data_IF_082514505226
#
_entry.id   IF_082514505226
#
_cell.length_a   1.000
_cell.length_b   1.000
_cell.length_c   1.000
_cell.angle_alpha   90.00
_cell.angle_beta   90.00
_cell.angle_gamma   90.00
#
_symmetry.space_group_name_H-M   'P 1'
#
loop_
_entity.id
_entity.type
_entity.pdbx_description
1 polymer ?
#
# COMPACT_ATOMS: atom_id res chain seq x y z
N UNK A 1 -24.60 1.52 10.34
CA UNK A 1 -23.19 1.46 10.61
C UNK A 1 -23.16 2.33 9.68
N UNK A 2 -22.02 3.64 9.74
CA UNK A 2 -21.61 4.47 9.10
C UNK A 2 -20.79 4.13 7.98
N UNK A 3 -20.64 4.26 6.70
CA UNK A 3 -20.13 3.62 5.89
C UNK A 3 -18.79 4.80 5.50
N UNK A 4 -17.38 4.24 6.05
CA UNK A 4 -16.36 4.85 6.27
C UNK A 4 -16.29 5.20 4.74
N UNK A 5 -15.70 5.94 4.11
CA UNK A 5 -15.34 6.72 2.83
C UNK A 5 -14.30 5.90 2.68
N UNK A 6 -14.01 4.89 1.52
CA UNK A 6 -12.63 4.35 0.96
C UNK A 6 -11.51 5.71 0.78
N UNK A 7 -10.40 5.45 1.03
CA UNK A 7 -9.50 6.62 0.65
C UNK A 7 -8.18 5.98 0.30
N UNK A 8 -7.89 4.49 -0.09
CA UNK A 8 -7.41 4.06 -0.90
C UNK A 8 -8.42 2.96 -1.46
N UNK A 9 -7.26 2.10 -2.81
CA UNK A 9 -7.73 1.41 -3.40
C UNK A 9 -7.39 -0.04 -3.80
N UNK A 10 -8.00 -1.00 -3.32
CA UNK A 10 -7.07 -2.12 -3.76
C UNK A 10 -7.79 -2.88 -5.38
N UNK A 11 -7.35 -3.28 -6.14
CA UNK A 11 -7.53 -3.60 -7.11
C UNK A 11 -7.81 -5.43 -7.32
N UNK A 12 -6.70 -5.88 -6.82
CA UNK A 12 -6.89 -7.08 -7.13
C UNK A 12 -6.77 -7.61 -5.17
N UNK A 13 -7.67 -8.80 -5.03
CA UNK A 13 -7.85 -9.73 -4.30
C UNK A 13 -6.11 -10.06 -3.63
N UNK A 14 -5.32 -10.34 -4.40
CA UNK A 14 -3.87 -10.56 -4.08
C UNK A 14 -3.08 -9.52 -3.74
N UNK A 15 -3.65 -8.18 -4.12
CA UNK A 15 -2.59 -6.96 -3.86
C UNK A 15 -2.32 -7.23 -2.37
N UNK A 16 -1.05 -6.77 -1.95
CA UNK A 16 -0.22 -6.42 -0.76
C UNK A 16 -0.14 -5.32 -0.53
N UNK A 17 -0.56 -4.36 -1.66
CA UNK A 17 -0.91 -2.90 -1.75
C UNK A 17 -1.95 -2.08 -2.11
N UNK A 18 -2.27 -0.80 -1.83
CA UNK A 18 -3.72 -0.47 -2.01
C UNK A 18 -3.15 0.97 -2.54
N UNK A 19 -3.39 1.58 -3.65
CA UNK A 19 -3.36 3.10 -4.24
C UNK A 19 -4.30 4.24 -3.29
N UNK A 20 -3.74 5.07 -2.74
CA UNK A 20 -4.08 6.37 -2.27
C UNK A 20 -5.07 7.16 -3.61
N UNK A 21 -6.32 7.46 -3.10
CA UNK A 21 -6.81 8.15 -4.22
C UNK A 21 -7.00 9.81 -3.63
N UNK A 22 -6.26 9.86 -2.62
CA UNK A 22 -5.93 11.46 -1.94
C UNK A 22 -4.90 11.37 -1.53
N UNK A 23 -4.31 12.51 -0.75
CA UNK A 23 -3.27 12.14 0.04
C UNK A 23 -3.59 11.30 1.55
N UNK A 24 -2.95 11.06 2.18
CA UNK A 24 -3.77 10.30 3.47
C UNK A 24 -2.18 10.57 4.44
N UNK A 25 -2.66 11.69 5.27
CA UNK A 25 -1.71 12.10 6.60
C UNK A 25 -1.18 10.80 7.24
N UNK A 26 0.04 10.82 8.05
CA UNK A 26 0.65 9.47 8.74
C UNK A 26 -0.34 9.69 10.28
N UNK A 27 -0.66 8.68 11.03
CA UNK A 27 -1.64 8.48 11.67
C UNK A 27 -2.91 8.20 11.31
N UNK A 28 -3.33 8.75 9.97
CA UNK A 28 -4.69 8.64 9.38
C UNK A 28 -5.16 6.85 8.85
N UNK A 29 -6.39 6.89 9.04
CA UNK A 29 -6.79 5.71 8.75
C UNK A 29 -6.63 5.29 7.42
N UNK A 30 -6.51 4.31 6.81
CA UNK A 30 -6.39 3.74 5.78
C UNK A 30 -7.75 3.12 5.09
N UNK A 31 -8.46 3.50 4.23
CA UNK A 31 -10.36 2.54 4.03
C UNK A 31 -9.94 1.98 2.61
N UNK A 32 -10.15 0.84 2.72
CA UNK A 32 -10.45 -0.37 1.67
C UNK A 32 -11.63 -0.73 1.50
N UNK A 33 -12.46 -0.21 0.69
CA UNK A 33 -14.32 -0.86 0.63
C UNK A 33 -14.79 -0.93 1.84
N UNK A 34 -14.85 0.36 2.19
CA UNK A 34 -15.29 0.66 3.24
C UNK A 34 -15.01 0.48 4.33
N UNK A 35 -13.78 -0.46 4.48
CA UNK A 35 -13.36 -0.93 6.07
C UNK A 35 -11.87 -0.40 6.29
N UNK A 36 -11.69 -0.09 7.57
CA UNK A 36 -10.06 0.43 7.92
C UNK A 36 -9.67 -0.57 8.13
N UNK A 37 -8.18 -0.58 7.19
CA UNK A 37 -7.45 -1.98 7.31
C UNK A 37 -6.19 -1.91 8.04
N UNK A 38 -5.73 -0.45 7.94
CA UNK A 38 -4.57 -0.11 8.63
C UNK A 38 -4.70 1.70 9.36
N UNK A 39 -3.40 2.12 9.80
CA UNK A 39 -2.87 3.15 10.13
C UNK A 39 -1.64 3.68 8.59
N UNK A 40 -1.91 4.78 8.32
CA UNK A 40 -0.82 4.99 7.69
C UNK A 40 0.89 5.68 8.56
N UNK A 41 1.47 5.21 8.11
CA UNK A 41 2.74 5.14 9.49
C UNK A 41 3.84 6.81 8.72
N UNK A 42 3.41 7.21 7.72
CA UNK A 42 3.61 8.45 7.43
C UNK A 42 2.90 9.01 6.08
N UNK A 43 3.33 10.24 5.55
CA UNK A 43 2.44 10.85 4.73
C UNK A 43 2.44 10.38 3.44
N UNK A 44 1.43 9.52 2.56
CA UNK A 44 1.30 9.01 1.87
C UNK A 44 0.51 10.16 0.30
N UNK A 45 1.52 10.71 -0.30
CA UNK A 45 0.74 11.17 -1.33
C UNK A 45 -0.41 10.72 -2.47
N UNK A 46 -1.34 11.47 -3.22
CA UNK A 46 -2.30 10.87 -3.56
C UNK A 46 -1.52 9.76 -5.13
N UNK A 47 -2.25 8.93 -5.81
CA UNK A 47 -1.67 7.94 -6.52
C UNK A 47 -0.51 7.42 -6.09
N UNK A 48 0.12 7.27 -5.12
CA UNK A 48 1.15 6.35 -4.69
C UNK A 48 0.27 5.10 -3.52
N UNK A 49 1.82 4.32 -3.83
CA UNK A 49 1.62 2.77 -3.48
C UNK A 49 1.33 2.95 -1.40
N UNK A 50 0.05 2.66 -1.00
CA UNK A 50 0.49 1.61 0.71
C UNK A 50 0.56 0.59 0.65
N UNK A 51 1.53 0.15 1.75
CA UNK A 51 1.72 -1.44 2.07
C UNK A 51 -0.03 -1.88 3.13
N UNK A 52 -0.66 -2.94 2.47
CA UNK A 52 -1.88 -3.21 3.11
C UNK A 52 -1.66 -4.88 3.76
N UNK A 53 -0.22 -5.00 3.81
CA UNK A 53 0.18 -5.77 4.91
C UNK A 53 1.80 -5.77 4.94
N UNK A 54 2.15 -6.41 5.87
CA UNK A 54 3.71 -6.30 5.88
C UNK A 54 4.33 -7.05 5.09
N UNK A 55 5.40 -6.48 4.23
CA UNK A 55 6.05 -7.01 3.13
C UNK A 55 7.85 -7.08 3.47
N UNK A 56 8.53 -8.24 3.51
CA UNK A 56 9.70 -8.30 4.20
C UNK A 56 10.56 -8.22 2.60
N UNK A 57 11.87 -7.77 3.31
CA UNK A 57 12.62 -7.54 1.73
C UNK A 57 13.07 -8.37 1.19
N UNK A 58 13.30 -8.72 -0.21
CA UNK A 58 13.49 -8.91 -0.94
C UNK A 58 11.44 -10.16 -1.74
N UNK A 59 10.85 -9.23 -1.21
CA UNK A 59 9.77 -9.93 -1.23
C UNK A 59 9.12 -9.07 -2.56
N UNK A 60 8.39 -9.58 -2.92
CA UNK A 60 7.40 -8.77 -4.51
C UNK A 60 6.54 -7.58 -3.77
N UNK A 61 6.28 -6.78 -4.31
CA UNK A 61 4.99 -5.91 -4.19
C UNK A 61 4.28 -6.46 -5.41
N UNK A 62 2.84 -6.60 -4.99
CA UNK A 62 1.97 -7.39 -5.82
C UNK A 62 0.73 -6.15 -6.26
N UNK A 63 0.88 -6.05 -7.64
CA UNK A 63 -0.43 -5.08 -7.60
C UNK A 63 -0.71 -5.50 -9.15
N UNK A 64 -2.36 -5.58 -9.34
CA UNK A 64 -3.37 -6.46 -10.41
C UNK A 64 -3.11 -7.46 -9.82
N UNK A 65 -2.77 -7.76 -8.82
CA UNK A 65 -2.38 -9.70 -8.84
C UNK A 65 -1.03 -10.06 -9.53
N UNK A 66 0.22 -8.77 -9.73
CA UNK A 66 1.33 -9.47 -10.62
C UNK A 66 2.63 -8.55 -9.97
N UNK A 67 3.28 -9.58 -9.75
CA UNK A 67 4.20 -8.84 -9.12
C UNK A 67 5.40 -7.83 -10.00
N UNK A 68 5.41 -6.22 -9.42
CA UNK A 68 5.29 -5.18 -10.37
C UNK A 68 6.52 -5.15 -9.74
N UNK A 69 7.36 -5.05 -8.61
CA UNK A 69 8.58 -4.53 -8.43
C UNK A 69 8.94 -5.31 -6.72
N UNK A 70 10.31 -5.07 -6.40
CA UNK A 70 10.19 -6.42 -4.98
C UNK A 70 10.76 -5.00 -4.12
N UNK A 71 10.89 -5.14 -2.94
CA UNK A 71 11.13 -4.92 -1.74
C UNK A 71 12.65 -4.29 -1.60
N UNK A 72 13.39 -3.62 -1.38
CA UNK A 72 14.67 -3.22 -1.03
C UNK A 72 15.09 -3.07 0.78
N UNK A 73 14.07 -2.77 1.10
CA UNK A 73 14.10 -3.10 2.98
C UNK A 73 12.84 -4.23 3.24
N UNK A 74 12.75 -4.24 4.92
CA UNK A 74 11.14 -4.22 4.99
C UNK A 74 10.98 -3.22 4.96
N UNK A 75 9.46 -3.41 4.58
CA UNK A 75 8.08 -2.75 4.63
C UNK A 75 6.82 -3.13 5.72
N UNK A 76 6.89 -2.02 6.67
CA UNK A 76 5.71 -2.24 7.26
C UNK A 76 4.01 -2.16 6.53
N UNK A 77 3.11 -2.87 7.14
CA UNK A 77 1.66 -2.48 7.03
C UNK A 77 1.77 -0.68 7.31
N UNK A 78 0.66 -0.05 6.38
CA UNK A 78 0.81 1.32 6.00
C UNK A 78 1.64 2.09 6.03
N UNK A 79 2.58 1.73 5.87
CA UNK A 79 4.09 2.38 4.87
C UNK A 79 4.18 2.91 3.19
N UNK A 80 4.85 3.63 3.19
CA UNK A 80 4.72 4.33 1.48
C UNK A 80 5.30 3.47 1.12
N UNK A 81 4.73 2.94 -0.10
CA UNK A 81 5.96 1.99 -1.03
C UNK A 81 6.08 2.72 -2.31
N UNK A 82 7.14 2.81 -2.98
CA UNK A 82 7.97 3.44 -3.59
C UNK A 82 9.07 3.23 -4.35
N UNK A 83 9.99 4.19 -5.06
CA UNK A 83 11.25 4.00 -5.59
C UNK A 83 12.74 3.72 -4.27
N UNK A 84 12.58 4.37 -3.37
CA UNK A 84 12.91 4.72 -1.95
C UNK A 84 13.19 3.01 -1.42
N UNK A 85 12.06 2.11 -1.51
CA UNK A 85 12.22 1.22 -1.01
C UNK A 85 11.77 -0.05 -1.89
N UNK A 86 11.77 -0.06 -3.00
CA UNK A 86 11.59 -0.94 -4.26
C UNK A 86 12.49 -0.46 -5.25
N UNK A 87 12.92 -1.99 -6.15
CA UNK A 87 13.45 -1.83 -7.17
C UNK A 87 12.55 -2.88 -8.21
N UNK A 88 13.21 -2.36 -9.65
CA UNK A 88 12.43 -3.52 -10.60
C UNK A 88 12.96 -5.04 -10.58
N UNK A 89 12.33 -5.70 -10.74
CA UNK A 89 12.40 -7.17 -10.79
C UNK A 89 13.22 -7.76 -12.10
N UNK A 90 14.26 -8.40 -11.68
CA UNK A 90 15.11 -8.76 -12.40
C UNK A 90 15.15 -10.19 -13.47
N UNK A 91 14.63 -10.04 -14.71
CA UNK A 91 14.67 -11.39 -15.35
C UNK A 91 15.95 -12.47 -15.73
#
# INVERSE_FOLDING_TARGET
MRAVKSNALKINPEDNVAIAIRDIRKGEPVVVDGAEICLATEDIPASHKIAIVPISKGAPVIRYGEPIVVATTDIALGQWVHVHNTMPIER
#
